data_IF_992702265739
#
_entry.id   IF_992702265739
#
_cell.length_a   1.000
_cell.length_b   1.000
_cell.length_c   1.000
_cell.angle_alpha   90.00
_cell.angle_beta   90.00
_cell.angle_gamma   90.00
#
_symmetry.space_group_name_H-M   'P 1'
#
loop_
_entity.id
_entity.type
_entity.pdbx_description
1 polymer ?
#
# COMPACT_ATOMS: atom_id res chain seq x y z
N UNK A 1 4.85 -5.01 39.95
CA UNK A 1 5.21 -3.94 38.81
C UNK A 1 3.76 -3.43 38.81
N UNK A 2 2.53 -2.82 38.64
CA UNK A 2 1.53 -2.56 37.90
C UNK A 2 1.20 -1.00 37.54
N UNK A 3 0.66 -1.26 36.33
CA UNK A 3 0.68 0.20 35.98
C UNK A 3 1.35 0.65 34.48
N UNK A 4 1.92 0.65 33.66
CA UNK A 4 2.01 1.09 32.41
C UNK A 4 1.05 1.08 31.15
N UNK A 5 -0.07 0.66 31.57
CA UNK A 5 -1.06 0.26 29.79
C UNK A 5 -1.80 1.42 29.53
N UNK A 6 -2.26 2.19 30.42
CA UNK A 6 -3.75 2.57 29.90
C UNK A 6 -3.38 4.57 29.50
N UNK A 7 -2.35 4.92 30.28
CA UNK A 7 -2.19 6.60 30.00
C UNK A 7 -1.21 6.97 28.36
N UNK A 8 -1.02 5.52 27.29
CA UNK A 8 -0.08 6.23 26.16
C UNK A 8 -1.38 6.10 25.25
N UNK A 9 -2.56 5.49 25.08
CA UNK A 9 -3.85 5.84 24.15
C UNK A 9 -4.19 6.80 23.83
N UNK A 10 -4.45 7.25 25.03
CA UNK A 10 -4.88 9.40 25.26
C UNK A 10 -4.11 10.21 24.80
N UNK A 11 -2.50 9.82 25.05
CA UNK A 11 -1.48 10.90 24.49
C UNK A 11 -1.43 11.43 23.02
N UNK A 12 -1.22 10.54 22.09
CA UNK A 12 -1.42 10.29 20.84
C UNK A 12 -3.12 10.82 19.93
N UNK A 13 -3.87 10.75 21.04
CA UNK A 13 -5.54 11.34 20.33
C UNK A 13 -5.66 12.94 20.48
N UNK A 14 -4.43 13.37 20.63
CA UNK A 14 -4.43 14.85 20.81
C UNK A 14 -3.44 15.86 20.08
N UNK A 15 -2.87 14.91 19.17
CA UNK A 15 -1.78 14.99 18.47
C UNK A 15 -1.80 14.76 17.34
N UNK A 16 -1.69 15.31 15.85
CA UNK A 16 -1.48 15.91 14.92
C UNK A 16 -2.58 16.53 13.95
N UNK A 17 -2.51 16.20 12.85
CA UNK A 17 -3.99 16.91 11.90
C UNK A 17 -5.32 16.96 12.36
N UNK A 18 -5.63 15.74 12.69
CA UNK A 18 -6.97 15.66 13.13
C UNK A 18 -7.49 15.86 14.28
N UNK A 19 -6.58 16.18 15.33
CA UNK A 19 -6.73 16.70 16.25
C UNK A 19 -6.76 18.46 16.50
N UNK A 20 -6.62 19.62 14.79
CA UNK A 20 -6.57 20.81 14.59
C UNK A 20 -7.89 21.48 15.02
N UNK A 21 -7.97 22.92 14.68
CA UNK A 21 -9.06 23.08 14.47
C UNK A 21 -9.65 23.45 13.10
N UNK A 22 -10.92 23.19 12.26
CA UNK A 22 -11.59 23.36 11.35
C UNK A 22 -10.21 24.19 10.09
N UNK A 23 -10.02 25.42 10.75
CA UNK A 23 -9.74 26.40 9.83
C UNK A 23 -8.15 26.03 9.64
N UNK A 24 -7.42 25.87 10.58
CA UNK A 24 -6.09 25.55 10.61
C UNK A 24 -5.94 24.12 9.57
N UNK A 25 -6.53 23.03 10.17
CA UNK A 25 -6.48 22.11 9.10
C UNK A 25 -6.87 22.34 7.59
N UNK A 26 -7.87 23.09 7.03
CA UNK A 26 -8.01 23.74 5.70
C UNK A 26 -6.75 24.54 5.02
N UNK A 27 -6.25 25.66 6.17
CA UNK A 27 -5.01 26.17 6.29
C UNK A 27 -3.67 25.44 5.61
N UNK A 28 -3.83 24.48 6.48
CA UNK A 28 -2.06 23.28 6.12
C UNK A 28 -2.57 22.49 4.85
N UNK A 29 -3.57 21.84 4.52
CA UNK A 29 -4.58 20.76 3.58
C UNK A 29 -4.15 22.04 1.91
N UNK A 30 -4.34 23.16 2.13
CA UNK A 30 -4.19 24.18 0.98
C UNK A 30 -2.69 24.37 0.64
N UNK A 31 -1.91 24.91 2.18
CA UNK A 31 -0.75 24.97 1.59
C UNK A 31 0.10 23.92 1.17
N UNK A 32 -0.27 22.18 1.88
CA UNK A 32 0.24 21.33 1.22
C UNK A 32 -0.08 21.08 -0.09
N UNK A 33 -1.14 21.17 -0.91
CA UNK A 33 -1.88 20.68 -2.22
C UNK A 33 -1.33 21.93 -3.37
N UNK A 34 -1.11 23.00 -2.60
CA UNK A 34 -0.26 24.37 -3.36
C UNK A 34 0.89 23.87 -3.93
N UNK A 35 2.08 23.21 -2.99
CA UNK A 35 3.54 23.16 -2.42
C UNK A 35 3.22 21.27 -3.82
N UNK A 36 2.41 20.65 -3.68
CA UNK A 36 2.36 19.22 -4.15
C UNK A 36 2.30 19.72 -6.23
N UNK A 37 1.03 20.59 -6.59
CA UNK A 37 1.13 20.77 -7.44
C UNK A 37 1.58 21.55 -8.13
N UNK A 38 3.19 22.03 -7.74
CA UNK A 38 4.12 23.00 -8.29
C UNK A 38 4.64 22.16 -9.13
N UNK A 39 4.98 20.83 -8.70
CA UNK A 39 5.67 19.78 -9.90
C UNK A 39 4.79 18.72 -9.99
N UNK A 40 3.71 18.70 -10.71
CA UNK A 40 2.89 17.27 -10.89
C UNK A 40 3.86 16.18 -11.42
N UNK A 41 4.97 16.42 -12.15
CA UNK A 41 5.06 15.28 -12.86
C UNK A 41 6.25 14.69 -12.13
N UNK A 42 6.97 15.30 -11.32
CA UNK A 42 7.64 14.72 -10.58
C UNK A 42 7.41 13.90 -9.51
N UNK A 43 6.27 14.69 -8.79
CA UNK A 43 5.38 13.45 -7.53
C UNK A 43 4.95 12.76 -8.13
N UNK A 44 4.25 12.77 -9.69
CA UNK A 44 3.37 11.41 -10.29
C UNK A 44 4.77 10.28 -10.37
N UNK A 45 5.91 10.87 -10.75
CA UNK A 45 6.65 9.73 -10.51
C UNK A 45 7.18 8.88 -9.50
N UNK A 46 7.21 9.84 -8.25
CA UNK A 46 7.73 9.23 -7.00
C UNK A 46 6.36 8.25 -6.53
N UNK A 47 5.55 8.77 -6.95
CA UNK A 47 4.28 8.27 -6.71
C UNK A 47 4.13 6.37 -7.48
N UNK A 48 4.36 6.70 -8.68
CA UNK A 48 4.39 5.37 -9.48
C UNK A 48 5.41 4.14 -8.66
N UNK A 49 6.86 4.79 -8.89
CA UNK A 49 8.02 4.09 -8.20
C UNK A 49 7.68 3.90 -6.59
N UNK A 50 7.27 4.47 -6.04
CA UNK A 50 6.83 4.27 -4.61
C UNK A 50 5.39 2.66 -4.56
N UNK A 51 4.04 3.55 -5.33
CA UNK A 51 3.75 2.47 -5.83
C UNK A 51 4.08 0.79 -6.66
N UNK A 52 5.24 0.57 -7.61
CA UNK A 52 5.74 -0.27 -8.20
C UNK A 52 6.32 -1.11 -6.68
N UNK A 53 7.22 -0.19 -6.23
CA UNK A 53 8.17 -0.93 -5.00
C UNK A 53 7.01 -1.67 -3.76
N UNK A 54 6.11 -1.36 -3.58
CA UNK A 54 5.01 -1.77 -2.70
C UNK A 54 4.10 -2.87 -2.95
N UNK A 55 3.93 -2.95 -4.09
CA UNK A 55 3.14 -3.86 -5.16
C UNK A 55 3.69 -4.87 -5.71
N UNK A 56 5.16 -4.52 -5.68
CA UNK A 56 6.07 -6.13 -6.20
C UNK A 56 5.77 -6.87 -4.66
N UNK A 57 5.96 -6.01 -3.98
CA UNK A 57 6.18 -6.61 -2.42
C UNK A 57 4.86 -7.26 -2.03
N UNK A 58 4.24 -7.15 -2.59
CA UNK A 58 2.57 -7.19 -2.17
C UNK A 58 2.26 -8.54 -3.08
N UNK A 59 2.46 -8.08 -4.16
CA UNK A 59 2.22 -8.85 -5.30
C UNK A 59 2.87 -10.65 -5.06
N UNK A 60 4.14 -10.55 -4.76
CA UNK A 60 4.52 -12.16 -3.90
C UNK A 60 3.79 -12.91 -3.45
N UNK A 61 3.01 -11.92 -2.73
CA UNK A 61 1.89 -13.42 -1.88
C UNK A 61 0.87 -13.97 -2.09
N UNK A 62 -0.16 -13.09 -3.35
CA UNK A 62 -1.54 -13.85 -3.78
C UNK A 62 -1.44 -13.94 -5.08
N UNK A 63 -0.32 -14.66 -5.71
CA UNK A 63 -0.66 -15.73 -6.41
C UNK A 63 -0.72 -17.38 -6.36
N UNK A 64 -2.26 -17.86 -6.45
CA UNK A 64 -2.49 -19.23 -6.46
C UNK A 64 -2.03 -19.66 -7.65
N UNK A 65 -0.72 -19.92 -7.99
CA UNK A 65 0.18 -20.72 -8.68
C UNK A 65 -0.99 -22.27 -9.63
N UNK A 66 -1.41 -21.47 -10.64
CA UNK A 66 -2.40 -22.62 -11.67
C UNK A 66 -1.03 -23.69 -12.47
N UNK A 67 -0.52 -24.19 -12.12
CA UNK A 67 0.33 -25.04 -12.82
C UNK A 67 -0.27 -25.77 -14.02
N UNK A 68 0.45 -25.48 -15.27
CA UNK A 68 -0.10 -26.28 -16.43
C UNK A 68 0.22 -28.08 -16.38
N UNK A 69 -0.81 -29.01 -15.78
CA UNK A 69 -1.06 -30.89 -16.06
C UNK A 69 -0.29 -31.00 -17.26
N UNK A 70 1.28 -31.24 -17.93
CA UNK A 70 1.32 -31.56 -18.52
C UNK A 70 0.70 -33.24 -18.94
N UNK A 71 -0.38 -33.35 -19.83
CA UNK A 71 -1.05 -34.91 -20.33
C UNK A 71 0.33 -35.73 -21.21
N UNK A 72 0.53 -36.38 -20.44
CA UNK A 72 1.62 -37.53 -21.01
C UNK A 72 0.73 -38.39 -21.86
N UNK A 73 1.29 -38.85 -23.73
CA UNK A 73 1.36 -38.82 -24.53
C UNK A 73 1.16 -40.81 -24.33
N UNK A 74 0.50 -41.10 -24.25
CA UNK A 74 0.62 -42.59 -24.43
C UNK A 74 0.31 -43.18 -25.59
N UNK A 75 1.26 -43.52 -26.38
CA UNK A 75 1.30 -44.44 -27.49
C UNK A 75 0.70 -45.61 -27.07
N UNK A 76 -0.31 -46.05 -27.65
CA UNK A 76 -0.48 -47.55 -27.86
C UNK A 76 -1.51 -47.88 -29.38
N UNK A 77 0.00 -48.79 -30.02
CA UNK A 77 -1.00 -49.29 -31.27
C UNK A 77 -1.61 -49.73 -30.99
N UNK A 78 -2.99 -50.02 -31.30
CA UNK A 78 -3.10 -51.40 -31.50
C UNK A 78 -3.22 -51.88 -33.32
N UNK A 79 -2.10 -53.35 -33.14
CA UNK A 79 -2.39 -54.18 -34.52
C UNK A 79 -3.11 -55.46 -34.31
N UNK A 80 -4.58 -54.89 -35.28
CA UNK A 80 -4.88 -56.40 -36.17
C UNK A 80 -6.55 -56.32 -36.52
#
# INVERSE_FOLDING_TARGET
MEGRGENTMKRTANRGFASMDREQQRAIARKGGLAVSQNRQHMAEIGRKGGESSGESRGRKNTPENQPQQQQQEQGENVE
#
